data_IF_552779876372
#
_entry.id   IF_552779876372
#
_cell.length_a   1.000
_cell.length_b   1.000
_cell.length_c   1.000
_cell.angle_alpha   90.00
_cell.angle_beta   90.00
_cell.angle_gamma   90.00
#
_symmetry.space_group_name_H-M   'P 1'
#
loop_
_entity.id
_entity.type
_entity.pdbx_description
1 polymer ?
#
# COMPACT_ATOMS: atom_id res chain seq x y z
N UNK A 1 -12.25 9.02 -16.77
CA UNK A 1 -12.59 8.97 -15.61
C UNK A 1 -11.95 8.03 -14.46
N UNK A 2 -10.76 8.38 -14.53
CA UNK A 2 -10.12 7.48 -13.46
C UNK A 2 -10.36 7.27 -11.73
N UNK A 3 -10.86 8.59 -11.62
CA UNK A 3 -11.53 8.73 -10.29
C UNK A 3 -12.08 7.76 -9.33
N UNK A 4 -12.73 7.36 -10.52
CA UNK A 4 -14.45 6.09 -9.82
C UNK A 4 -13.60 5.01 -9.83
N UNK A 5 -12.42 4.83 -10.03
CA UNK A 5 -11.66 2.92 -9.94
C UNK A 5 -11.13 3.47 -8.69
N UNK A 6 -11.00 4.47 -7.85
CA UNK A 6 -9.81 3.89 -7.10
C UNK A 6 -10.71 3.43 -5.88
N UNK A 7 -10.22 2.15 -5.25
CA UNK A 7 -10.41 1.49 -3.95
C UNK A 7 -10.58 2.32 -3.01
N UNK A 8 -11.74 2.81 -1.87
CA UNK A 8 -11.27 3.01 -0.58
C UNK A 8 -10.31 3.00 -0.19
N UNK A 9 -9.53 3.76 0.32
CA UNK A 9 -8.55 3.42 1.10
C UNK A 9 -8.69 2.78 2.54
N UNK A 10 -7.90 1.74 3.57
CA UNK A 10 -8.53 2.01 4.07
C UNK A 10 -7.28 0.40 5.31
N UNK A 11 -7.03 1.10 6.82
CA UNK A 11 -6.42 0.42 7.99
C UNK A 11 -6.97 -0.44 8.83
N UNK A 12 -6.93 -1.73 8.78
CA UNK A 12 -7.38 -3.02 9.95
C UNK A 12 -9.32 -1.97 9.63
N UNK A 13 -10.18 -1.75 8.72
CA UNK A 13 -11.15 -1.55 8.48
C UNK A 13 -11.45 -0.33 8.23
N UNK A 14 -10.96 0.65 9.40
CA UNK A 14 -10.66 2.17 9.00
C UNK A 14 -10.50 2.49 7.72
N UNK A 15 -11.46 3.71 7.57
CA UNK A 15 -11.91 3.94 6.29
C UNK A 15 -11.00 5.31 6.06
N UNK A 16 -9.64 6.11 4.74
CA UNK A 16 -9.80 7.13 5.07
C UNK A 16 -9.58 7.73 3.44
N UNK A 17 -9.29 9.01 3.01
CA UNK A 17 -8.74 9.09 1.67
C UNK A 17 -7.17 9.25 1.50
N UNK A 18 -6.90 8.91 0.34
CA UNK A 18 -5.30 9.22 0.22
C UNK A 18 -5.18 10.50 -0.89
N UNK A 19 -4.21 11.70 -0.24
CA UNK A 19 -4.25 12.57 -1.24
C UNK A 19 -2.81 12.39 -2.13
N UNK A 20 -1.97 11.71 -1.45
CA UNK A 20 -0.63 11.20 -1.47
C UNK A 20 -0.16 10.30 -1.07
N UNK A 21 0.31 9.12 -1.71
CA UNK A 21 1.53 8.32 -1.34
C UNK A 21 2.89 8.28 -1.65
N UNK A 22 3.48 8.47 -0.76
CA UNK A 22 5.23 8.02 -1.50
C UNK A 22 5.61 6.29 -0.92
N UNK A 23 6.61 6.20 -1.74
CA UNK A 23 6.94 4.82 -1.43
C UNK A 23 8.36 5.22 -1.18
N UNK A 24 8.80 4.82 -0.06
CA UNK A 24 10.47 4.98 0.21
C UNK A 24 11.41 3.35 0.83
N UNK A 25 12.29 3.18 -0.22
CA UNK A 25 12.68 2.16 -0.74
C UNK A 25 13.81 1.76 -0.85
N UNK A 26 14.92 1.20 -0.15
CA UNK A 26 16.56 1.11 -0.43
C UNK A 26 16.91 -0.26 0.31
N UNK A 27 18.49 -0.19 -0.14
CA UNK A 27 19.35 -1.21 0.95
C UNK A 27 20.27 -0.59 1.77
N UNK A 28 20.35 -1.29 2.85
CA UNK A 28 21.40 -0.87 3.65
C UNK A 28 22.62 -0.91 3.28
N UNK A 29 23.21 0.43 3.59
CA UNK A 29 25.05 0.25 2.77
C UNK A 29 26.02 0.98 3.85
N UNK A 30 26.62 -0.07 4.10
CA UNK A 30 27.67 0.42 5.47
C UNK A 30 28.97 0.85 4.83
N UNK A 31 29.53 2.32 4.77
CA UNK A 31 30.36 2.90 3.81
C UNK A 31 32.34 3.09 4.49
N UNK A 32 32.63 2.03 4.19
CA UNK A 32 33.95 2.01 5.17
C UNK A 32 35.09 2.79 4.33
N UNK A 33 35.75 4.05 4.75
CA UNK A 33 36.36 4.75 4.24
C UNK A 33 37.66 5.09 5.62
N UNK A 34 38.93 4.79 4.70
CA UNK A 34 40.24 4.26 4.98
C UNK A 34 40.93 5.13 4.93
N UNK A 35 41.42 5.69 6.05
CA UNK A 35 42.46 6.85 5.97
C UNK A 35 43.80 6.89 4.76
N UNK A 36 43.85 7.12 3.91
CA UNK A 36 44.63 7.63 2.43
C UNK A 36 44.36 6.55 1.72
N UNK A 37 43.56 5.66 1.22
CA UNK A 37 43.29 5.24 0.86
C UNK A 37 41.82 6.09 0.02
N UNK A 38 41.66 6.25 -1.56
CA UNK A 38 40.54 6.95 -2.24
C UNK A 38 39.69 6.21 -2.54
N UNK A 39 40.17 5.08 -2.33
CA UNK A 39 39.00 3.82 -2.81
C UNK A 39 37.82 3.56 -1.33
N UNK A 40 36.39 4.08 -1.39
CA UNK A 40 35.95 3.44 -0.48
C UNK A 40 34.94 2.33 -0.79
N UNK A 41 35.07 1.67 0.86
CA UNK A 41 34.67 0.29 0.15
C UNK A 41 32.85 0.29 0.81
N UNK A 42 31.95 -0.49 -0.47
CA UNK A 42 30.40 -0.18 0.71
C UNK A 42 30.05 -1.82 0.86
N UNK A 43 29.69 -2.12 2.00
CA UNK A 43 29.50 -3.36 2.63
C UNK A 43 27.61 -3.35 2.28
N UNK A 44 27.11 -4.08 1.62
CA UNK A 44 25.68 -4.13 1.49
C UNK A 44 25.53 -5.12 3.15
N UNK A 45 24.41 -4.75 3.39
CA UNK A 45 23.51 -4.86 5.10
C UNK A 45 22.41 -5.31 4.68
N UNK A 46 22.01 -6.07 3.89
CA UNK A 46 20.67 -6.58 2.87
C UNK A 46 19.34 -4.92 2.80
N UNK A 47 18.32 -5.65 2.84
CA UNK A 47 17.19 -4.73 2.08
C UNK A 47 16.62 -3.55 3.63
N UNK A 48 16.98 -2.25 3.27
CA UNK A 48 15.96 -1.96 4.17
C UNK A 48 14.38 -1.62 4.39
N UNK A 49 13.68 -1.61 5.88
CA UNK A 49 12.45 -1.65 6.09
C UNK A 49 12.20 -0.63 5.10
N UNK A 50 10.89 -1.46 4.48
CA UNK A 50 10.32 -0.08 3.20
C UNK A 50 9.28 0.54 3.96
N UNK A 51 9.55 1.93 4.07
CA UNK A 51 8.61 2.80 4.58
C UNK A 51 7.58 3.46 3.59
N UNK A 52 6.54 3.41 4.03
CA UNK A 52 5.06 3.75 3.22
C UNK A 52 4.98 5.42 3.74
N UNK A 53 5.11 6.15 3.48
CA UNK A 53 4.53 7.69 4.31
C UNK A 53 2.85 7.66 3.37
N UNK A 54 2.57 7.89 4.62
CA UNK A 54 0.61 8.35 3.46
C UNK A 54 0.49 9.64 4.01
N UNK A 55 -0.08 10.54 3.13
CA UNK A 55 -1.09 11.66 3.60
C UNK A 55 -2.41 11.36 3.04
N UNK A 56 -3.07 11.30 4.20
CA UNK A 56 -4.53 10.84 4.42
C UNK A 56 -5.31 12.14 4.90
N UNK A 57 -6.39 11.92 3.91
CA UNK A 57 -7.39 12.83 4.99
C UNK A 57 -9.11 12.27 5.38
N UNK A 58 -9.73 12.99 6.10
CA UNK A 58 -11.49 12.24 6.59
C UNK A 58 -11.68 14.01 6.51
N UNK A 59 -13.15 13.44 5.77
CA UNK A 59 -13.94 14.85 5.06
C UNK A 59 -15.10 14.37 5.65
N UNK A 60 -16.30 15.56 6.34
CA UNK A 60 -17.50 15.37 6.77
C UNK A 60 -18.14 15.81 7.75
N UNK A 61 -19.50 15.80 7.82
CA UNK A 61 -20.03 16.36 9.24
C UNK A 61 -19.48 15.75 10.43
N UNK A 62 -19.57 14.51 10.17
CA UNK A 62 -19.43 13.65 11.19
C UNK A 62 -18.06 13.10 11.30
N UNK A 63 -17.38 13.54 10.59
CA UNK A 63 -15.78 13.19 10.19
C UNK A 63 -15.05 12.79 11.91
N UNK A 64 -15.45 12.62 12.88
CA UNK A 64 -14.91 12.67 14.47
C UNK A 64 -14.90 11.43 14.60
N UNK A 65 -15.78 10.67 14.30
CA UNK A 65 -16.40 9.45 14.34
C UNK A 65 -15.46 8.17 13.38
N UNK A 66 -15.40 8.53 11.91
CA UNK A 66 -13.69 8.10 11.47
C UNK A 66 -12.48 7.94 11.64
N UNK A 67 -12.44 9.09 12.02
CA UNK A 67 -11.19 9.81 12.97
C UNK A 67 -10.68 8.70 14.07
N UNK A 68 -11.73 9.17 15.15
CA UNK A 68 -11.33 7.99 16.40
C UNK A 68 -11.31 6.24 16.07
N UNK A 69 -11.76 6.06 15.18
CA UNK A 69 -11.89 4.65 14.55
C UNK A 69 -10.57 4.46 13.92
N UNK A 70 -9.70 5.36 13.26
CA UNK A 70 -8.53 5.26 12.67
C UNK A 70 -7.74 5.32 13.54
N UNK A 71 -7.72 6.61 14.67
CA UNK A 71 -7.06 6.39 15.09
C UNK A 71 -7.00 5.33 16.31
N UNK A 72 -8.02 4.82 16.64
CA UNK A 72 -8.01 3.39 17.59
C UNK A 72 -7.55 2.34 16.70
N UNK A 73 -7.58 2.30 15.11
CA UNK A 73 -7.07 1.28 14.33
C UNK A 73 -5.27 1.55 14.63
N UNK A 74 -4.71 2.44 14.67
CA UNK A 74 -3.21 3.09 14.14
C UNK A 74 -2.38 2.83 15.60
N UNK A 75 -3.73 3.02 16.52
CA UNK A 75 -2.83 2.60 18.29
C UNK A 75 -2.58 0.91 18.17
N UNK A 76 -3.59 0.26 17.62
CA UNK A 76 -3.35 -1.04 18.05
C UNK A 76 -2.04 -1.64 17.87
N UNK A 77 -1.69 -2.70 18.53
CA UNK A 77 -0.72 -3.40 18.77
C UNK A 77 -0.46 -4.22 17.57
N UNK A 78 0.46 -4.36 16.49
CA UNK A 78 1.20 -5.94 15.55
C UNK A 78 0.48 -4.96 14.00
N UNK A 79 0.36 -5.97 13.42
CA UNK A 79 0.34 -5.45 12.16
C UNK A 79 -1.14 -5.24 11.76
N UNK A 80 -1.19 -4.60 10.77
CA UNK A 80 -2.46 -4.61 10.06
C UNK A 80 -2.53 -4.42 8.64
N UNK A 81 -3.79 -5.05 8.22
CA UNK A 81 -3.70 -4.35 6.86
C UNK A 81 -3.79 -3.35 6.24
N UNK A 82 -3.52 -2.49 5.40
CA UNK A 82 -3.64 -1.67 4.69
C UNK A 82 -4.07 -1.94 3.35
N UNK A 83 -5.07 -1.15 2.82
CA UNK A 83 -5.53 -1.45 1.56
C UNK A 83 -5.06 0.57 0.58
N UNK A 84 -4.36 0.24 -0.11
CA UNK A 84 -3.78 1.71 -0.87
C UNK A 84 -4.83 1.97 -1.75
N UNK A 85 -5.20 3.06 -2.42
CA UNK A 85 -6.03 2.72 -3.77
C UNK A 85 -5.36 2.42 -5.27
N UNK A 86 -4.01 2.79 -4.66
CA UNK A 86 -3.17 2.58 -5.91
C UNK A 86 -2.19 1.72 -5.96
N UNK A 87 -1.65 1.22 -4.79
CA UNK A 87 -0.48 0.31 -4.65
C UNK A 87 -0.82 -1.14 -4.54
N UNK A 88 -2.09 -0.79 -3.68
CA UNK A 88 -2.63 -2.38 -3.48
C UNK A 88 -2.64 -2.85 -2.29
N UNK A 89 -2.63 -3.86 -1.72
CA UNK A 89 -2.91 -4.76 -0.25
C UNK A 89 -1.50 -5.07 0.24
N UNK A 90 -1.34 -4.40 1.67
CA UNK A 90 -0.09 -4.94 2.07
C UNK A 90 -0.22 -4.98 3.50
N UNK A 91 0.21 -6.07 4.09
CA UNK A 91 0.56 -5.60 5.90
C UNK A 91 1.72 -5.32 6.09
N UNK A 92 1.07 -4.15 6.98
CA UNK A 92 2.39 -3.18 7.72
C UNK A 92 1.92 -2.72 9.26
N UNK A 93 3.19 -2.08 9.89
CA UNK A 93 2.64 -1.64 11.00
C UNK A 93 2.96 0.01 11.21
N UNK A 94 2.07 0.32 12.21
CA UNK A 94 1.72 1.75 11.92
C UNK A 94 3.25 2.05 12.72
N UNK A 95 4.06 2.86 12.13
CA UNK A 95 5.82 3.55 12.94
C UNK A 95 5.24 5.06 13.43
N UNK A 96 4.37 5.65 13.32
CA UNK A 96 4.19 6.76 13.98
C UNK A 96 2.75 7.55 13.12
N UNK A 97 2.39 8.31 13.64
CA UNK A 97 0.95 9.25 12.83
C UNK A 97 0.96 10.39 13.61
N UNK A 98 0.43 11.24 12.75
CA UNK A 98 0.14 12.80 13.09
C UNK A 98 -0.94 13.61 12.96
N UNK A 99 -1.71 13.72 13.34
CA UNK A 99 -3.45 14.57 12.92
C UNK A 99 -3.41 15.52 13.13
N UNK A 100 -4.10 16.21 11.92
CA UNK A 100 -4.06 18.26 12.19
C UNK A 100 -5.42 18.19 11.53
N UNK A 101 -5.83 18.84 13.00
CA UNK A 101 -7.70 19.52 12.52
C UNK A 101 -7.26 20.95 12.79
N UNK A 102 -7.78 21.22 11.63
CA UNK A 102 -8.37 23.15 11.65
C UNK A 102 -9.39 23.67 11.59
N UNK A 103 -10.26 24.56 12.41
CA UNK A 103 -11.30 25.07 12.93
C UNK A 103 -11.68 25.57 12.29
N UNK A 104 -10.91 26.58 11.08
CA UNK A 104 -11.66 26.86 9.92
C UNK A 104 -12.14 26.38 8.75
N UNK A 105 -11.14 25.25 8.66
CA UNK A 105 -11.83 24.63 7.52
C UNK A 105 -12.63 23.03 8.08
N UNK A 106 -13.94 23.53 9.27
CA UNK A 106 -14.69 22.91 9.55
C UNK A 106 -14.79 21.88 8.93
N UNK A 107 -14.81 20.38 9.69
CA UNK A 107 -15.21 19.11 8.66
C UNK A 107 -14.14 18.48 7.72
N UNK A 108 -12.73 18.91 8.27
CA UNK A 108 -11.70 18.42 7.70
C UNK A 108 -10.48 18.40 8.33
N UNK A 109 -10.05 16.87 8.10
CA UNK A 109 -8.54 16.24 9.27
C UNK A 109 -7.89 15.59 8.29
N UNK A 110 -6.72 16.11 8.71
CA UNK A 110 -5.43 15.50 7.72
C UNK A 110 -4.60 14.53 9.12
N UNK A 111 -4.29 13.25 8.15
CA UNK A 111 -3.42 12.76 8.87
C UNK A 111 -2.29 11.90 7.90
N UNK A 112 -0.65 12.75 8.83
CA UNK A 112 0.18 12.30 8.22
C UNK A 112 1.03 11.04 8.74
N UNK A 113 0.74 9.67 8.27
CA UNK A 113 1.10 8.04 8.83
C UNK A 113 2.07 7.63 8.37
N UNK A 114 3.01 7.14 8.87
CA UNK A 114 4.40 6.09 8.58
C UNK A 114 3.76 4.74 8.54
N UNK A 115 3.67 4.00 7.37
CA UNK A 115 3.83 2.83 7.72
C UNK A 115 4.85 1.55 7.46
N UNK A 116 5.16 1.08 8.45
CA UNK A 116 6.30 0.28 8.14
C UNK A 116 6.25 -1.05 7.61
N UNK A 117 6.77 -1.44 6.72
CA UNK A 117 6.59 -3.28 6.32
C UNK A 117 6.88 -4.10 7.15
N UNK A 118 5.56 -4.51 7.90
CA UNK A 118 5.57 -5.92 8.80
C UNK A 118 6.90 -6.98 7.96
N UNK A 119 8.04 -7.13 8.21
CA UNK A 119 8.14 -8.64 8.37
C UNK A 119 7.99 -9.50 8.63
N UNK A 120 7.14 -10.69 6.83
CA UNK A 120 7.22 -11.73 7.30
C UNK A 120 8.14 -12.39 7.41
N UNK A 121 8.63 -13.37 8.95
CA UNK A 121 9.15 -14.60 8.99
C UNK A 121 7.78 -15.65 8.60
N UNK A 122 8.08 -15.47 6.80
CA UNK A 122 7.64 -16.72 6.11
C UNK A 122 6.20 -15.85 5.19
N UNK A 123 5.85 -15.96 4.00
CA UNK A 123 5.09 -15.59 2.95
C UNK A 123 4.92 -14.64 2.70
N UNK A 124 5.23 -13.72 2.20
CA UNK A 124 4.96 -12.78 1.03
C UNK A 124 4.08 -13.14 0.25
N UNK A 125 2.85 -13.20 0.38
CA UNK A 125 1.73 -13.47 -0.47
C UNK A 125 1.03 -12.04 -0.72
N UNK A 126 1.68 -11.34 -1.91
CA UNK A 126 1.00 -10.19 -2.44
C UNK A 126 -0.43 -10.74 -2.89
N UNK A 127 -1.64 -10.60 -1.77
CA UNK A 127 -2.37 -10.52 -2.54
C UNK A 127 -2.75 -9.29 -3.82
N UNK A 128 -2.03 -9.39 -4.52
CA UNK A 128 -2.78 -8.93 -5.97
C UNK A 128 -4.09 -9.56 -6.08
N UNK A 129 -4.81 -8.57 -6.29
CA UNK A 129 -6.49 -8.81 -6.41
C UNK A 129 -6.69 -9.94 -7.26
N UNK A 130 -7.25 -10.69 -6.64
CA UNK A 130 -7.99 -11.67 -7.53
C UNK A 130 -8.80 -11.81 -8.51
N UNK A 131 -9.58 -10.61 -7.71
CA UNK A 131 -10.79 -9.78 -8.80
C UNK A 131 -10.17 -9.33 -10.36
N UNK A 132 -8.96 -8.71 -10.40
CA UNK A 132 -8.92 -8.47 -11.51
C UNK A 132 -8.43 -9.32 -12.24
N UNK A 133 -7.55 -10.40 -11.50
CA UNK A 133 -7.30 -11.61 -12.39
C UNK A 133 -7.80 -12.41 -12.89
N UNK A 134 -9.24 -13.05 -12.42
CA UNK A 134 -10.85 -13.89 -12.84
C UNK A 134 -10.95 -13.72 -13.99
N UNK A 135 -11.33 -11.97 -14.07
CA UNK A 135 -11.84 -11.65 -15.76
C UNK A 135 -10.54 -11.67 -16.60
N UNK A 136 -9.86 -11.43 -16.77
CA UNK A 136 -8.69 -11.66 -17.23
C UNK A 136 -8.58 -13.66 -18.15
N UNK A 137 -8.31 -14.30 -17.08
CA UNK A 137 -8.63 -16.05 -17.10
C UNK A 137 -9.74 -16.28 -17.78
N UNK A 138 -11.00 -15.30 -17.59
CA UNK A 138 -12.50 -16.30 -17.81
C UNK A 138 -12.42 -15.74 -19.40
N UNK A 139 -12.25 -14.20 -19.97
CA UNK A 139 -12.29 -13.97 -21.01
C UNK A 139 -10.85 -14.85 -21.86
N UNK A 140 -9.91 -14.94 -21.93
CA UNK A 140 -8.75 -15.86 -22.49
C UNK A 140 -9.13 -17.64 -22.27
N UNK A 141 -9.58 -18.00 -21.48
CA UNK A 141 -10.53 -19.09 -21.27
C UNK A 141 -11.93 -19.10 -22.80
N UNK A 142 -12.05 -17.60 -22.89
CA UNK A 142 -13.60 -17.93 -23.66
C UNK A 142 -12.93 -17.54 -25.54
N UNK A 143 -12.07 -17.04 -25.32
CA UNK A 143 -11.14 -17.03 -26.49
C UNK A 143 -10.25 -17.90 -26.70
N UNK A 144 -9.58 -19.02 -26.20
CA UNK A 144 -9.63 -20.52 -26.50
C UNK A 144 -10.37 -21.49 -27.32
N UNK A 145 -11.99 -21.22 -26.54
CA UNK A 145 -12.68 -21.98 -26.85
C UNK A 145 -13.40 -21.96 -28.23
N UNK A 146 -13.47 -20.75 -28.44
CA UNK A 146 -13.97 -20.52 -29.78
C UNK A 146 -13.15 -20.63 -31.14
N UNK A 147 -11.43 -20.37 -31.11
CA UNK A 147 -10.37 -21.20 -31.83
C UNK A 147 -10.34 -22.38 -32.45
N UNK A 148 -10.85 -23.55 -31.46
CA UNK A 148 -11.02 -24.90 -31.38
C UNK A 148 -12.26 -25.20 -32.23
N UNK A 149 -13.17 -24.51 -32.26
CA UNK A 149 -14.32 -25.07 -33.12
C UNK A 149 -14.45 -25.00 -34.78
N UNK A 150 -13.26 -24.34 -35.76
CA UNK A 150 -12.69 -24.05 -36.87
C UNK A 150 -11.95 -25.03 -37.61
N UNK A 151 -11.48 -25.87 -36.86
CA UNK A 151 -10.28 -26.43 -37.67
C UNK A 151 -10.48 -28.34 -37.90
N UNK A 152 -11.67 -28.67 -37.69
CA UNK A 152 -12.06 -30.14 -37.90
C UNK A 152 -13.10 -30.15 -38.75
N UNK A 153 -13.42 -29.20 -40.04
CA UNK A 153 -13.83 -29.61 -40.78
C UNK A 153 -13.64 -29.44 -42.27
N UNK A 154 -12.52 -30.11 -42.83
CA UNK A 154 -12.22 -30.57 -43.94
C UNK A 154 -11.26 -31.60 -44.23
N UNK A 155 -11.96 -32.89 -44.00
CA UNK A 155 -11.33 -33.79 -45.27
C UNK A 155 -12.82 -34.71 -45.27
#
# INVERSE_FOLDING_TARGET
MWRDRLRPASFRGAQFHVEAGVRASGRRIAMHEYAKRDDPYAEDLGRRARRHPISAYLVGADYQAPRDQLIDALEREGAGMLVHPTLGSFRVVCGGYSVRESRERGGFCEFDIEFLESGSTGADRFFEDTAANVVNKSDDAAAAAAGRAGEDLTK
#
